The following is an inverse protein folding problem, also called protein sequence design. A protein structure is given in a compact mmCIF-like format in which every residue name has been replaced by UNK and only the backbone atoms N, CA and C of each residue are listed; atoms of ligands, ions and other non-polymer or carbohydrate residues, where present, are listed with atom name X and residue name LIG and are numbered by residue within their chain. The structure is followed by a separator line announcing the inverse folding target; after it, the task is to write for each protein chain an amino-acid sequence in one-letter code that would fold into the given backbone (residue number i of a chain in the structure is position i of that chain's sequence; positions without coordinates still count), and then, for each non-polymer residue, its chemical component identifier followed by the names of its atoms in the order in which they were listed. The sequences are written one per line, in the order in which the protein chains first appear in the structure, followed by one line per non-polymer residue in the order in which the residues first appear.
data_IF_820353704978
#
_entry.id   IF_820353704978
#
_cell.length_a   1.000
_cell.length_b   1.000
_cell.length_c   1.000
_cell.angle_alpha   90.00
_cell.angle_beta   90.00
_cell.angle_gamma   90.00
#
_symmetry.space_group_name_H-M   'P 1'
#
loop_
_entity.id
_entity.type
_entity.pdbx_description
1 polymer ?
#
# COMPACT_ATOMS: atom_id res chain seq x y z
N UNK A 1 13.10 -10.58 -5.03
CA UNK A 1 11.87 -10.31 -4.43
C UNK A 1 11.43 -11.04 -3.51
N UNK A 2 9.99 -10.25 -2.80
CA UNK A 2 9.55 -10.61 -1.43
C UNK A 2 10.72 -11.27 -0.52
N UNK A 3 10.70 -13.07 -1.02
CA UNK A 3 11.93 -13.41 0.68
C UNK A 3 12.78 -12.50 0.23
N UNK A 4 13.92 -12.19 -0.39
CA UNK A 4 15.01 -11.09 -0.25
C UNK A 4 14.44 -9.52 0.52
N UNK A 5 13.16 -9.23 0.43
CA UNK A 5 12.87 -8.36 1.37
C UNK A 5 12.81 -8.79 2.76
N UNK A 6 12.65 -9.99 3.13
CA UNK A 6 12.27 -10.51 4.50
C UNK A 6 13.66 -11.16 5.32
N UNK A 7 14.42 -11.20 4.40
CA UNK A 7 15.68 -11.63 4.69
C UNK A 7 16.70 -9.64 5.07
N UNK A 8 15.96 -9.05 4.25
CA UNK A 8 16.49 -7.53 4.88
C UNK A 8 16.41 -7.22 5.76
N UNK A 9 14.92 -7.42 5.73
CA UNK A 9 14.74 -6.66 7.44
C UNK A 9 14.74 -7.71 8.29
N UNK A 10 15.10 -8.93 8.43
CA UNK A 10 16.22 -9.83 9.97
C UNK A 10 17.28 -9.08 9.62
N UNK A 11 17.57 -8.64 8.62
CA UNK A 11 19.41 -8.32 8.52
C UNK A 11 19.47 -7.09 9.29
N UNK A 12 18.77 -6.30 9.26
CA UNK A 12 18.87 -4.77 9.65
C UNK A 12 17.39 -4.66 11.01
N UNK A 13 17.12 -5.94 11.93
CA UNK A 13 16.33 -6.23 13.06
C UNK A 13 15.04 -4.70 12.57
N UNK A 14 14.16 -4.90 12.01
CA UNK A 14 13.16 -3.93 11.51
C UNK A 14 12.35 -4.85 11.93
N UNK A 15 11.54 -4.51 13.17
CA UNK A 15 10.02 -4.97 13.62
C UNK A 15 8.91 -4.87 12.27
N UNK A 16 7.74 -6.12 12.45
CA UNK A 16 6.64 -6.23 11.63
C UNK A 16 5.85 -4.79 11.93
N UNK A 17 6.00 -4.12 12.97
CA UNK A 17 5.00 -2.83 13.77
C UNK A 17 5.44 -2.25 12.38
N UNK A 18 6.90 -1.83 12.26
CA UNK A 18 7.60 -0.77 11.41
C UNK A 18 7.12 -0.79 9.91
N UNK A 19 7.33 -1.80 9.38
CA UNK A 19 7.03 -2.54 8.19
C UNK A 19 5.26 -2.22 8.05
N UNK A 20 4.33 -2.18 9.03
CA UNK A 20 2.93 -1.86 9.00
C UNK A 20 2.54 -0.45 9.44
N UNK A 21 3.74 0.27 10.24
CA UNK A 21 3.44 1.45 10.25
C UNK A 21 4.07 2.26 8.51
N UNK A 22 5.04 1.92 8.12
CA UNK A 22 5.26 2.65 6.84
C UNK A 22 4.19 2.45 5.87
N UNK A 23 3.87 1.07 5.53
CA UNK A 23 2.63 0.77 5.06
C UNK A 23 0.98 1.72 5.02
N UNK A 24 1.36 1.72 6.42
CA UNK A 24 0.02 2.63 6.34
C UNK A 24 0.40 3.96 6.12
N UNK A 25 1.02 4.66 6.35
CA UNK A 25 1.85 6.31 6.04
C UNK A 25 1.88 6.40 4.88
N UNK A 26 2.24 4.82 3.83
CA UNK A 26 1.97 5.25 2.23
C UNK A 26 0.62 5.28 2.12
N UNK A 27 -0.05 4.37 2.20
CA UNK A 27 -1.45 4.56 1.82
C UNK A 27 -2.09 5.79 2.10
N UNK A 28 -2.28 6.63 3.51
CA UNK A 28 -2.50 8.14 3.97
C UNK A 28 -1.95 9.36 3.01
N UNK A 29 -0.64 8.88 2.58
CA UNK A 29 0.71 10.07 1.77
C UNK A 29 -0.27 9.65 0.61
N UNK A 30 -0.50 8.78 -0.25
CA UNK A 30 -1.15 8.64 -1.31
C UNK A 30 -2.33 9.59 -1.39
N UNK A 31 -3.50 8.93 -0.73
CA UNK A 31 -4.57 9.48 -0.21
C UNK A 31 -4.52 11.00 -0.62
N UNK A 32 -3.93 11.50 0.73
CA UNK A 32 -3.64 12.87 0.74
C UNK A 32 -3.08 13.86 -0.81
N UNK A 33 -2.40 12.83 -1.26
CA UNK A 33 -1.62 13.66 -2.36
C UNK A 33 -2.48 13.85 -3.32
N UNK A 34 -3.48 12.45 -3.84
CA UNK A 34 -4.76 12.92 -4.68
C UNK A 34 -6.03 13.59 -3.73
N UNK A 35 -6.46 14.07 -3.14
CA UNK A 35 -6.93 15.13 -2.51
C UNK A 35 -6.74 16.69 -2.69
N UNK A 36 -5.25 16.47 -2.62
CA UNK A 36 -4.41 17.78 -2.57
C UNK A 36 -4.15 17.84 -4.02
N UNK A 37 -4.66 17.14 -5.13
CA UNK A 37 -4.76 17.37 -6.75
C UNK A 37 -3.24 17.43 -7.25
N UNK A 38 -2.09 16.41 -6.72
CA UNK A 38 -1.01 16.54 -6.95
C UNK A 38 -0.88 15.50 -7.99
N UNK A 39 -1.95 14.75 -8.46
CA UNK A 39 -2.06 13.99 -9.40
C UNK A 39 -2.09 14.58 -10.82
N UNK A 40 -3.20 15.24 -10.39
CA UNK A 40 -4.39 16.01 -11.53
C UNK A 40 -3.63 16.29 -13.27
N UNK A 41 -1.76 16.76 -13.31
CA UNK A 41 -1.39 16.50 -14.11
C UNK A 41 -0.68 15.94 -14.89
N UNK A 42 -0.47 14.69 -13.66
CA UNK A 42 0.45 13.76 -14.63
C UNK A 42 -0.57 12.26 -14.54
N UNK A 43 -1.52 12.16 -14.15
CA UNK A 43 -2.97 10.46 -14.37
C UNK A 43 -3.59 11.45 -15.10
N UNK A 44 -3.63 10.52 -16.74
CA UNK A 44 -4.71 10.57 -17.92
C UNK A 44 -5.91 9.75 -17.15
N UNK A 45 -7.22 9.68 -16.86
CA UNK A 45 -7.99 9.23 -16.64
C UNK A 45 -8.67 8.69 -18.31
N UNK A 46 -8.83 7.36 -17.99
CA UNK A 46 -9.36 5.86 -18.94
C UNK A 46 -10.84 5.83 -18.92
N UNK A 47 -11.03 5.61 -19.59
CA UNK A 47 -12.83 5.33 -20.11
C UNK A 47 -12.70 3.76 -20.48
N UNK A 48 -13.72 2.64 -19.45
CA UNK A 48 -14.02 1.35 -20.03
C UNK A 48 -15.02 1.01 -20.27
N UNK A 49 -15.32 0.38 -21.61
CA UNK A 49 -16.37 -0.13 -22.10
C UNK A 49 -16.90 -1.30 -21.25
N UNK A 50 -18.44 -1.40 -20.77
CA UNK A 50 -19.43 -0.83 -22.06
C UNK A 50 -19.87 0.81 -21.65
N UNK A 51 -20.15 1.03 -20.50
CA UNK A 51 -20.45 2.38 -19.89
C UNK A 51 -19.63 3.61 -20.13
N UNK A 52 -18.42 3.63 -20.45
CA UNK A 52 -17.54 4.47 -20.91
C UNK A 52 -17.19 5.09 -19.11
N UNK A 53 -17.20 4.73 -18.33
CA UNK A 53 -17.00 5.02 -16.74
C UNK A 53 -15.47 5.61 -16.84
N UNK A 54 -15.67 6.81 -16.43
CA UNK A 54 -14.11 7.39 -15.99
C UNK A 54 -13.42 6.95 -15.05
N UNK A 55 -12.38 6.23 -15.41
CA UNK A 55 -11.39 6.10 -14.13
C UNK A 55 -10.20 7.02 -14.05
N UNK A 56 -10.54 7.82 -12.74
CA UNK A 56 -9.55 8.85 -13.17
C UNK A 56 -8.71 9.00 -11.86
N UNK A 57 -8.79 7.81 -10.39
CA UNK A 57 -8.12 8.37 -9.12
C UNK A 57 -7.55 6.78 -9.55
N UNK A 58 -6.44 6.07 -8.78
CA UNK A 58 -6.05 4.96 -8.16
C UNK A 58 -6.96 4.18 -6.97
N UNK A 59 -7.44 2.88 -7.72
CA UNK A 59 -8.12 2.25 -6.55
C UNK A 59 -7.11 1.66 -6.06
N UNK A 60 -6.03 1.44 -5.35
CA UNK A 60 -5.15 0.14 -4.69
C UNK A 60 -4.76 1.09 -3.53
N UNK A 61 -5.32 2.07 -3.47
CA UNK A 61 -5.47 3.22 -1.96
C UNK A 61 -6.24 2.72 -1.05
N UNK A 62 -5.79 2.45 0.57
CA UNK A 62 -6.25 2.23 1.18
C UNK A 62 -6.14 2.94 2.67
N UNK A 63 -6.41 3.83 2.54
CA UNK A 63 -5.64 4.77 3.67
C UNK A 63 -6.69 4.74 4.78
N UNK A 64 -8.18 4.64 4.55
CA UNK A 64 -9.07 3.90 5.62
C UNK A 64 -8.68 2.54 6.28
N UNK A 65 -7.74 2.09 5.97
CA UNK A 65 -7.73 0.26 6.74
C UNK A 65 -7.00 0.63 8.01
N UNK A 66 -7.31 0.48 8.67
CA UNK A 66 -7.13 0.19 10.40
C UNK A 66 -5.98 -0.24 10.36
N UNK A 67 -4.96 0.20 11.44
CA UNK A 67 -3.42 -0.56 11.45
C UNK A 67 -3.70 -1.97 12.01
N UNK A 68 -4.94 -2.07 12.86
CA UNK A 68 -4.70 -3.57 13.24
C UNK A 68 -5.74 -4.52 11.89
N UNK A 69 -5.90 -4.13 10.86
CA UNK A 69 -6.09 -5.14 10.13
C UNK A 69 -4.75 -5.33 9.26
N UNK A 70 -3.61 -4.76 9.44
CA UNK A 70 -2.76 -4.73 8.95
C UNK A 70 -1.79 -5.95 9.66
N UNK A 71 -1.65 -5.62 10.91
CA UNK A 71 -1.09 -6.50 11.65
C UNK A 71 -1.50 -7.79 11.92
N UNK A 72 -3.09 -8.29 11.59
CA UNK A 72 -3.39 -9.48 11.45
C UNK A 72 -3.26 -10.06 10.06
N UNK A 73 -2.82 -9.76 8.96
CA UNK A 73 -2.24 -9.62 7.73
C UNK A 73 -1.34 -11.27 8.18
N UNK A 74 -1.16 -12.80 7.51
CA UNK A 74 -0.35 -13.80 7.42
C UNK A 74 0.86 -13.20 6.38
N UNK A 75 2.36 -13.43 6.94
CA UNK A 75 3.50 -13.23 5.73
C UNK A 75 3.52 -14.06 4.61
N UNK A 76 3.32 -13.71 3.82
CA UNK A 76 3.67 -13.89 2.24
C UNK A 76 4.43 -14.48 2.11
N UNK A 77 5.59 -14.51 2.19
CA UNK A 77 6.64 -15.30 2.16
C UNK A 77 7.63 -16.70 3.21
N UNK A 78 7.82 -15.74 4.36
CA UNK A 78 8.69 -16.61 5.55
C UNK A 78 7.38 -16.92 6.22
N UNK A 79 6.81 -17.96 6.30
CA UNK A 79 5.64 -18.58 7.33
C UNK A 79 6.36 -18.76 8.93
N UNK A 80 7.37 -18.44 8.88
CA UNK A 80 7.88 -18.65 10.26
C UNK A 80 8.62 -16.91 11.13
N UNK A 81 7.82 -16.01 10.14
CA UNK A 81 8.87 -14.84 10.63
C UNK A 81 7.56 -14.37 11.90
N UNK A 82 8.06 -14.26 12.80
CA UNK A 82 7.11 -14.05 13.97
C UNK A 82 6.48 -12.63 13.56
N UNK A 83 5.51 -11.98 14.39
CA UNK A 83 4.99 -10.88 13.69
C UNK A 83 5.45 -9.90 14.99
#
# INVERSE_FOLDING_TARGET
MGQDCDIMVAKHNVSREDQDLFAKRSHDNAEKAWEAGHHQKEVVPVEIEPDFKMIKKDNGIRSDTPIEKLTKLKPAFDKNMEP
#
